data_IF_181467063077
#
_entry.id   IF_181467063077
#
_cell.length_a   1.000
_cell.length_b   1.000
_cell.length_c   1.000
_cell.angle_alpha   90.00
_cell.angle_beta   90.00
_cell.angle_gamma   90.00
#
_symmetry.space_group_name_H-M   'P 1'
#
loop_
_entity.id
_entity.type
_entity.pdbx_description
1 polymer ?
#
# COMPACT_ATOMS: atom_id res chain seq x y z
N UNK A 1 -31.49 -20.93 -0.18
CA UNK A 1 -30.57 -21.09 -0.98
C UNK A 1 -30.37 -20.03 -1.13
N UNK A 2 -29.15 -18.61 -0.08
CA UNK A 2 -29.59 -17.51 -0.19
C UNK A 2 -28.08 -17.06 -1.31
N UNK A 3 -28.06 -16.69 -2.20
CA UNK A 3 -27.50 -16.74 -3.61
C UNK A 3 -26.05 -15.43 -3.02
N UNK A 4 -25.67 -15.45 -1.58
CA UNK A 4 -24.73 -14.46 -1.34
C UNK A 4 -23.14 -15.10 -1.93
N UNK A 5 -23.21 -15.23 -3.14
CA UNK A 5 -21.78 -15.07 -4.07
C UNK A 5 -21.10 -14.04 -2.68
N UNK A 6 -19.98 -14.80 -2.10
CA UNK A 6 -18.62 -13.79 -1.47
C UNK A 6 -18.41 -12.99 -2.27
N UNK A 7 -19.08 -11.83 -2.75
CA UNK A 7 -18.43 -10.42 -3.06
C UNK A 7 -16.97 -9.94 -2.81
N UNK A 8 -16.49 -9.72 -3.69
CA UNK A 8 -15.11 -8.68 -3.36
C UNK A 8 -15.44 -8.02 -3.59
N UNK A 9 -16.18 -6.85 -1.61
CA UNK A 9 -16.40 -5.91 -1.48
C UNK A 9 -15.36 -4.72 -1.84
N UNK A 10 -14.15 -5.07 -1.56
CA UNK A 10 -12.60 -4.89 -1.47
C UNK A 10 -12.78 -4.41 -3.01
N UNK A 11 -12.53 -4.80 -3.99
CA UNK A 11 -12.48 -5.33 -5.20
C UNK A 11 -13.96 -4.31 -6.03
N UNK A 12 -14.42 -4.14 -5.60
CA UNK A 12 -15.61 -3.85 -6.33
C UNK A 12 -15.48 -1.75 -5.61
N UNK A 13 -15.52 -1.81 -4.71
CA UNK A 13 -15.05 -0.45 -3.92
C UNK A 13 -13.58 -0.06 -4.40
N UNK A 14 -13.02 -0.75 -4.72
CA UNK A 14 -11.80 -0.15 -5.49
C UNK A 14 -11.87 -0.03 -7.16
N UNK A 15 -12.60 -0.53 -7.88
CA UNK A 15 -13.56 -0.13 -8.96
C UNK A 15 -14.48 1.43 -9.08
N UNK A 16 -14.58 1.75 -8.17
CA UNK A 16 -15.63 3.07 -7.61
C UNK A 16 -14.75 4.13 -7.32
N UNK A 17 -13.54 3.63 -6.59
CA UNK A 17 -12.73 4.36 -6.04
C UNK A 17 -11.98 4.89 -7.35
N UNK A 18 -11.47 4.23 -8.49
CA UNK A 18 -10.50 4.61 -9.62
C UNK A 18 -11.79 5.27 -10.48
N UNK A 19 -12.76 5.01 -10.45
CA UNK A 19 -14.06 5.61 -11.05
C UNK A 19 -14.21 7.11 -10.38
N UNK A 20 -13.72 7.80 -9.38
CA UNK A 20 -13.80 8.81 -8.68
C UNK A 20 -14.55 9.15 -7.88
N UNK A 21 -15.58 7.98 -7.66
CA UNK A 21 -16.24 8.14 -6.52
C UNK A 21 -15.71 7.42 -5.45
N UNK A 22 -16.51 8.01 -4.30
CA UNK A 22 -15.85 8.26 -2.49
C UNK A 22 -17.28 7.71 -1.73
N UNK A 23 -18.24 8.53 -1.70
CA UNK A 23 -19.40 8.26 -1.17
C UNK A 23 -20.06 6.34 -0.89
N UNK A 24 -20.46 6.03 -2.06
CA UNK A 24 -20.78 4.77 -2.16
C UNK A 24 -19.59 3.73 -2.12
N UNK A 25 -18.67 4.02 -2.20
CA UNK A 25 -16.97 2.72 -2.00
C UNK A 25 -16.98 2.58 -0.29
N UNK A 26 -17.01 4.03 0.22
CA UNK A 26 -16.77 4.18 1.39
C UNK A 26 -18.27 3.31 2.32
N UNK A 27 -19.28 3.56 2.30
CA UNK A 27 -20.30 3.27 3.01
C UNK A 27 -20.28 1.45 2.47
N UNK A 28 -20.42 0.69 1.47
CA UNK A 28 -19.69 -0.47 1.37
C UNK A 28 -18.63 -1.29 2.22
N UNK A 29 -17.20 -0.47 2.75
CA UNK A 29 -16.07 -0.63 2.47
C UNK A 29 -16.51 -0.77 4.86
N UNK A 30 -17.37 0.69 5.64
CA UNK A 30 -17.88 0.57 6.97
C UNK A 30 -18.60 -0.52 6.52
N UNK A 31 -19.74 -1.18 5.84
CA UNK A 31 -20.39 -2.13 6.38
C UNK A 31 -19.64 -2.84 6.51
N UNK A 32 -19.07 -3.56 5.72
CA UNK A 32 -17.86 -5.00 5.37
C UNK A 32 -17.25 -4.72 6.82
N UNK A 33 -16.68 -3.90 7.31
CA UNK A 33 -15.63 -3.97 8.45
C UNK A 33 -16.38 -4.12 9.39
N UNK A 34 -17.56 -3.41 9.86
CA UNK A 34 -18.47 -3.89 10.76
C UNK A 34 -18.57 -5.30 11.61
N UNK A 35 -18.71 -5.68 9.76
CA UNK A 35 -18.91 -7.24 10.40
C UNK A 35 -17.68 -8.48 10.20
N UNK A 36 -16.44 -7.93 10.48
CA UNK A 36 -15.18 -8.52 10.76
C UNK A 36 -15.39 -9.67 11.77
N UNK A 37 -15.30 -11.07 11.20
CA UNK A 37 -15.31 -12.46 12.11
C UNK A 37 -14.12 -12.13 13.37
N UNK A 38 -14.63 -12.14 14.52
CA UNK A 38 -13.50 -12.48 15.87
C UNK A 38 -12.46 -13.00 15.66
N UNK A 39 -11.13 -12.71 15.67
CA UNK A 39 -9.91 -13.51 15.46
C UNK A 39 -9.95 -13.70 13.96
N UNK A 40 -10.63 -13.12 12.71
CA UNK A 40 -10.10 -13.18 11.67
C UNK A 40 -8.85 -12.73 11.33
N UNK A 41 -7.80 -13.61 10.46
CA UNK A 41 -7.07 -13.25 10.36
C UNK A 41 -7.13 -13.56 8.33
N UNK A 42 -5.76 -12.46 7.79
CA UNK A 42 -5.75 -12.82 6.15
C UNK A 42 -5.22 -14.23 5.75
N UNK A 43 -4.41 -15.22 6.77
CA UNK A 43 -3.82 -16.73 6.47
C UNK A 43 -4.61 -17.39 7.23
N UNK A 44 -4.87 -18.41 6.78
CA UNK A 44 -5.71 -19.65 7.64
C UNK A 44 -5.13 -21.07 7.13
N UNK A 45 -4.56 -21.50 7.93
CA UNK A 45 -3.35 -22.93 7.71
C UNK A 45 -4.46 -23.67 8.01
N UNK A 46 -4.80 -24.92 7.34
CA UNK A 46 -5.51 -25.78 7.52
C UNK A 46 -4.21 -27.32 7.46
N UNK A 47 -4.69 -28.20 7.46
CA UNK A 47 -3.90 -30.07 7.01
C UNK A 47 -3.89 -30.05 5.93
N UNK A 48 -4.88 -29.54 4.66
CA UNK A 48 -4.96 -29.58 3.59
C UNK A 48 -4.84 -28.57 2.45
N UNK A 49 -5.34 -27.32 2.76
CA UNK A 49 -5.40 -25.65 2.24
C UNK A 49 -4.44 -24.54 3.07
N UNK A 50 -4.05 -23.78 2.61
CA UNK A 50 -3.67 -22.80 2.98
C UNK A 50 -5.17 -21.60 2.33
N UNK A 51 -5.77 -20.91 3.42
CA UNK A 51 -6.15 -19.97 2.72
C UNK A 51 -6.25 -18.52 2.91
N UNK A 52 -5.46 -17.86 1.85
CA UNK A 52 -5.15 -16.29 1.94
C UNK A 52 -5.84 -15.64 1.19
N UNK A 53 -6.44 -14.32 2.06
CA UNK A 53 -7.41 -13.38 1.67
C UNK A 53 -6.27 -11.93 1.24
N UNK A 54 -5.67 -12.65 -0.25
CA UNK A 54 -5.18 -11.77 -1.38
C UNK A 54 -5.68 -10.76 -1.42
N UNK A 55 -4.82 -9.54 -1.84
CA UNK A 55 -5.19 -7.82 -2.51
C UNK A 55 -5.53 -8.10 -3.64
N UNK A 56 -4.65 -8.88 -4.43
CA UNK A 56 -4.84 -8.88 -6.13
C UNK A 56 -4.63 -10.05 -6.63
N UNK A 57 -4.47 -10.36 -8.25
CA UNK A 57 -4.21 -11.05 -8.77
C UNK A 57 -2.97 -11.64 -8.61
N UNK A 58 -2.49 -10.48 -8.92
CA UNK A 58 -0.96 -10.51 -8.77
C UNK A 58 -0.49 -10.79 -8.16
N UNK A 59 -0.41 -10.70 -6.65
CA UNK A 59 -0.21 -11.06 -5.51
C UNK A 59 -0.81 -12.68 -5.29
N UNK A 60 -1.19 -13.29 -5.80
CA UNK A 60 -2.22 -14.47 -5.64
C UNK A 60 -0.85 -15.33 -6.93
N UNK A 61 -0.72 -14.79 -8.26
CA UNK A 61 0.07 -15.60 -8.96
C UNK A 61 1.16 -15.57 -8.51
N UNK A 62 1.71 -14.45 -7.67
CA UNK A 62 3.46 -14.27 -7.77
C UNK A 62 3.77 -15.61 -6.13
N UNK A 63 2.88 -15.28 -5.37
CA UNK A 63 2.88 -16.12 -3.88
C UNK A 63 2.35 -17.56 -3.95
N UNK A 64 1.37 -17.83 -4.43
CA UNK A 64 0.31 -18.90 -4.29
C UNK A 64 1.52 -20.33 -4.70
N UNK A 65 2.05 -20.08 -6.02
CA UNK A 65 3.15 -20.98 -6.80
C UNK A 65 3.95 -21.64 -5.54
N UNK A 66 4.49 -20.54 -5.26
CA UNK A 66 5.63 -20.30 -4.34
C UNK A 66 5.49 -21.04 -2.65
N UNK A 67 4.43 -20.50 -2.54
CA UNK A 67 4.08 -20.78 -1.13
C UNK A 67 3.89 -22.10 -0.57
N UNK A 68 4.87 -22.61 0.14
CA UNK A 68 5.11 -24.07 0.97
C UNK A 68 5.70 -23.87 2.32
N UNK A 69 5.26 -23.25 3.20
CA UNK A 69 5.42 -22.84 4.67
C UNK A 69 5.93 -24.26 5.30
N UNK A 70 5.66 -25.22 5.25
CA UNK A 70 5.91 -26.28 6.11
C UNK A 70 6.29 -27.38 5.14
N UNK A 71 6.40 -27.69 3.78
CA UNK A 71 7.01 -28.69 2.83
C UNK A 71 6.73 -29.76 2.65
N UNK A 72 5.15 -28.94 2.75
CA UNK A 72 3.59 -30.36 2.80
C UNK A 72 2.93 -29.41 1.46
N UNK A 73 3.09 -30.24 0.42
CA UNK A 73 2.25 -29.74 -0.91
C UNK A 73 0.41 -29.25 -0.19
N UNK A 74 0.35 -28.25 0.21
CA UNK A 74 -0.73 -27.51 0.32
C UNK A 74 -1.86 -26.92 -0.57
N UNK A 75 -3.05 -26.91 -0.70
CA UNK A 75 -3.73 -26.47 -1.74
C UNK A 75 -3.68 -24.65 -1.43
N UNK A 76 -3.19 -23.79 -2.30
CA UNK A 76 -3.41 -22.36 -1.80
C UNK A 76 -4.44 -22.17 -2.35
N UNK A 77 -5.89 -21.25 -1.73
CA UNK A 77 -7.05 -20.90 -1.38
C UNK A 77 -7.12 -19.23 -1.55
N UNK A 78 -7.55 -18.81 -2.75
CA UNK A 78 -7.62 -17.17 -2.56
C UNK A 78 -9.13 -17.22 -1.83
N UNK A 79 -9.17 -16.37 -1.00
CA UNK A 79 -10.69 -16.18 -0.04
C UNK A 79 -10.68 -14.35 -0.11
N UNK A 80 -12.19 -14.46 0.03
CA UNK A 80 -12.91 -12.88 -0.10
C UNK A 80 -13.35 -12.80 1.53
N UNK A 81 -13.71 -11.90 1.56
CA UNK A 81 -12.96 -10.53 1.60
C UNK A 81 -11.51 -10.28 2.49
N UNK A 82 -11.04 -9.28 1.75
CA UNK A 82 -9.81 -8.62 2.45
C UNK A 82 -10.19 -7.70 3.63
N UNK A 83 -9.94 -7.97 4.75
CA UNK A 83 -10.41 -6.73 5.46
C UNK A 83 -9.51 -6.08 5.42
N UNK A 84 -7.93 -6.32 5.45
CA UNK A 84 -7.18 -5.48 5.63
C UNK A 84 -6.86 -4.17 4.16
N UNK A 85 -7.20 -5.12 2.96
CA UNK A 85 -7.72 -4.21 1.98
C UNK A 85 -8.40 -3.30 2.11
N UNK A 86 -9.80 -3.78 2.60
CA UNK A 86 -10.76 -2.84 3.47
C UNK A 86 -10.34 -1.30 3.77
N UNK A 87 -9.81 -1.88 5.27
CA UNK A 87 -9.04 -0.69 5.82
C UNK A 87 -8.05 0.56 5.20
N UNK A 88 -7.46 -0.36 3.94
CA UNK A 88 -6.45 0.33 3.31
C UNK A 88 -7.24 1.44 2.12
N UNK A 89 -8.28 0.82 2.13
CA UNK A 89 -8.92 1.95 0.61
C UNK A 89 -9.91 2.67 1.19
N UNK A 90 -10.42 2.30 3.35
CA UNK A 90 -11.34 3.47 3.69
C UNK A 90 -9.96 4.39 4.15
N UNK A 91 -8.79 4.19 4.55
CA UNK A 91 -7.49 5.35 4.59
C UNK A 91 -7.35 6.00 3.62
N UNK A 92 -7.48 5.38 2.27
CA UNK A 92 -7.06 6.15 0.97
C UNK A 92 -8.52 7.66 1.09
N UNK A 93 -9.66 7.07 0.88
CA UNK A 93 -10.89 7.88 1.04
C UNK A 93 -10.75 9.21 2.30
N UNK A 94 -9.88 8.47 3.21
CA UNK A 94 -9.92 9.56 4.58
C UNK A 94 -8.72 10.54 4.08
N UNK A 95 -7.62 10.04 3.73
CA UNK A 95 -6.40 10.68 3.02
C UNK A 95 -6.81 12.05 2.21
N UNK A 96 -7.35 11.82 0.78
CA UNK A 96 -7.99 12.65 0.16
C UNK A 96 -8.78 13.76 0.49
N UNK A 97 -9.90 13.47 1.69
CA UNK A 97 -10.62 14.29 2.45
C UNK A 97 -9.33 14.89 3.35
N UNK A 98 -8.17 14.37 3.88
CA UNK A 98 -7.39 15.56 4.08
C UNK A 98 -8.03 15.34 5.95
N UNK A 99 -8.66 14.27 5.85
CA UNK A 99 -8.77 13.85 7.46
C UNK A 99 -7.87 12.84 8.19
N UNK A 100 -6.96 13.34 8.22
CA UNK A 100 -5.67 12.32 9.00
C UNK A 100 -5.58 11.70 10.10
N UNK A 101 -7.12 12.52 10.79
CA UNK A 101 -6.92 11.52 11.88
C UNK A 101 -7.87 10.06 12.26
N UNK A 102 -8.72 10.41 11.12
CA UNK A 102 -9.62 8.63 10.37
C UNK A 102 -8.69 7.78 9.86
N UNK A 103 -7.70 8.88 9.02
CA UNK A 103 -6.96 8.10 7.99
C UNK A 103 -5.99 6.97 8.85
N UNK A 104 -5.43 7.59 9.79
CA UNK A 104 -4.64 7.38 10.59
C UNK A 104 -5.36 5.91 11.62
N UNK A 105 -6.72 6.49 12.04
CA UNK A 105 -7.32 5.26 12.90
C UNK A 105 -7.54 3.83 11.88
N UNK A 106 -8.45 3.80 10.43
CA UNK A 106 -8.38 2.98 9.81
C UNK A 106 -7.05 2.48 9.37
N UNK A 107 -5.90 3.06 8.62
CA UNK A 107 -4.80 2.40 8.28
C UNK A 107 -4.16 1.82 9.43
N UNK A 108 -3.80 1.78 10.97
CA UNK A 108 -3.81 1.33 12.05
C UNK A 108 -4.26 -0.13 12.64
N UNK A 109 -6.18 -0.02 11.81
CA UNK A 109 -6.46 -1.63 11.92
C UNK A 109 -6.11 -2.06 10.98
N UNK A 110 -6.13 -1.70 9.35
CA UNK A 110 -5.57 -2.63 8.88
C UNK A 110 -4.51 -3.27 8.87
N UNK A 111 -3.49 -2.34 9.58
CA UNK A 111 -1.96 -2.86 10.10
C UNK A 111 -2.11 -3.96 11.23
N UNK A 112 -2.78 -3.76 12.12
CA UNK A 112 -3.35 -4.43 13.16
C UNK A 112 -3.75 -6.02 12.38
N UNK A 113 -4.29 -6.16 11.33
CA UNK A 113 -4.55 -7.45 10.23
C UNK A 113 -3.36 -7.89 9.82
N UNK A 114 -2.60 -7.42 9.09
CA UNK A 114 -1.67 -7.73 7.91
C UNK A 114 -0.31 -6.87 7.86
N UNK A 115 0.35 -6.80 9.56
CA UNK A 115 1.05 -6.10 9.77
C UNK A 115 2.46 -5.77 8.76
N UNK A 116 2.80 -7.12 7.88
CA UNK A 116 3.87 -6.85 6.68
C UNK A 116 3.03 -6.60 5.13
N UNK A 117 2.21 -5.85 5.40
CA UNK A 117 1.23 -5.56 3.81
C UNK A 117 2.35 -4.38 3.74
N UNK A 118 2.85 -4.30 2.43
CA UNK A 118 3.62 -3.10 1.94
C UNK A 118 2.49 -1.82 1.15
N UNK A 119 1.99 -1.63 1.08
CA UNK A 119 0.79 -0.67 0.92
C UNK A 119 0.06 -0.37 2.27
N UNK A 120 0.40 -1.19 3.29
CA UNK A 120 -0.40 -0.75 4.58
C UNK A 120 0.88 0.39 5.21
N UNK A 121 1.99 -0.05 5.26
CA UNK A 121 3.33 0.77 5.66
C UNK A 121 3.50 1.95 4.67
N UNK A 122 3.05 1.89 3.16
CA UNK A 122 3.34 3.13 2.69
C UNK A 122 2.43 4.20 2.88
N UNK A 123 1.19 3.19 3.16
CA UNK A 123 -0.04 5.00 3.49
C UNK A 123 0.30 5.31 4.68
N UNK A 124 0.39 4.76 5.49
CA UNK A 124 0.84 5.12 7.28
C UNK A 124 2.10 6.07 6.64
N UNK A 125 3.03 5.76 5.98
CA UNK A 125 3.81 6.08 5.37
C UNK A 125 3.79 7.94 5.16
N UNK A 126 3.08 7.71 4.23
CA UNK A 126 2.50 9.11 3.82
C UNK A 126 1.86 9.73 4.83
N UNK A 127 1.02 9.23 5.57
CA UNK A 127 0.40 10.12 6.82
C UNK A 127 1.15 10.79 7.46
N UNK A 128 2.35 9.85 7.76
CA UNK A 128 3.26 10.49 8.79
C UNK A 128 3.89 11.52 8.22
N UNK A 129 4.39 11.25 6.75
CA UNK A 129 4.85 12.33 6.00
C UNK A 129 4.19 13.97 5.88
N UNK A 130 2.77 13.75 5.80
CA UNK A 130 1.87 14.92 5.77
C UNK A 130 1.95 15.72 7.14
N UNK A 131 1.91 14.54 8.31
CA UNK A 131 2.15 15.55 9.44
C UNK A 131 3.66 15.73 10.34
N UNK A 132 4.43 15.71 9.25
CA UNK A 132 5.68 16.45 9.55
C UNK A 132 6.92 15.48 9.86
N UNK A 133 6.42 14.40 10.11
CA UNK A 133 7.35 13.00 10.73
C UNK A 133 7.91 11.94 10.07
N UNK A 134 8.66 13.10 9.03
CA UNK A 134 9.87 12.76 7.06
C UNK A 134 10.47 11.21 7.87
N UNK A 135 11.46 11.40 9.51
CA UNK A 135 12.05 10.43 9.67
C UNK A 135 11.57 9.19 9.91
N UNK A 136 10.33 9.16 10.76
CA UNK A 136 9.57 7.85 10.94
C UNK A 136 8.81 7.03 9.51
N UNK A 137 8.32 8.47 8.76
CA UNK A 137 7.58 7.96 7.14
C UNK A 137 8.76 7.15 6.88
N UNK A 138 10.10 7.93 6.40
CA UNK A 138 11.46 7.04 5.73
C UNK A 138 11.82 5.48 5.89
N UNK A 139 11.37 5.38 7.35
CA UNK A 139 11.91 4.30 7.99
C UNK A 139 10.49 2.82 8.02
N UNK A 140 9.41 3.67 7.56
CA UNK A 140 8.57 2.83 7.37
C UNK A 140 8.29 2.36 5.69
N UNK A 141 8.76 3.37 4.92
CA UNK A 141 8.98 3.06 3.71
C UNK A 141 10.27 1.76 3.48
N UNK A 142 10.89 1.77 4.10
CA UNK A 142 12.46 1.04 3.82
C UNK A 142 11.52 -0.42 4.41
N UNK A 143 11.02 -0.48 5.24
CA UNK A 143 10.45 -1.78 5.80
C UNK A 143 9.31 -1.85 4.68
N UNK A 144 8.33 -0.97 4.41
CA UNK A 144 8.11 -1.57 3.38
C UNK A 144 8.06 -2.28 1.65
N UNK A 145 9.72 -1.96 1.72
CA UNK A 145 10.09 -2.10 0.47
C UNK A 145 11.08 -3.33 0.68
N UNK A 146 10.75 -4.11 1.83
CA UNK A 146 11.73 -5.18 1.84
C UNK A 146 10.60 -6.37 2.72
N UNK A 147 10.14 -5.82 3.29
CA UNK A 147 9.11 -6.80 4.42
C UNK A 147 8.84 -7.91 3.77
N UNK A 148 8.19 -8.08 2.33
CA UNK A 148 7.30 -8.71 1.88
C UNK A 148 8.32 -9.14 0.66
N UNK A 149 9.20 -10.01 0.52
CA UNK A 149 9.78 -10.54 -0.52
C UNK A 149 9.18 -10.98 -1.93
N UNK A 150 8.68 -11.34 -1.57
CA UNK A 150 7.72 -11.82 -3.03
C UNK A 150 6.37 -11.08 -2.93
N UNK A 151 6.23 -9.52 -2.82
CA UNK A 151 5.59 -8.24 -2.96
C UNK A 151 5.66 -8.16 -4.84
N UNK A 152 4.83 -7.74 -5.26
CA UNK A 152 4.65 -7.14 -6.46
C UNK A 152 5.73 -6.38 -6.78
N UNK A 153 6.82 -6.16 -7.57
CA UNK A 153 8.05 -4.98 -7.47
C UNK A 153 7.32 -4.02 -7.98
N UNK A 154 6.36 -3.27 -7.91
CA UNK A 154 6.19 -2.51 -8.39
C UNK A 154 5.23 -1.26 -7.04
N UNK A 155 4.85 -2.43 -6.05
CA UNK A 155 4.86 -2.18 -4.96
C UNK A 155 6.40 -1.52 -3.88
N UNK A 156 7.64 -2.59 -4.44
CA UNK A 156 8.33 -1.92 -4.40
C UNK A 156 8.76 -0.56 -4.43
N UNK A 157 8.98 -0.46 -5.60
CA UNK A 157 9.32 0.69 -6.15
C UNK A 157 8.71 1.83 -5.60
N UNK A 158 7.56 1.93 -5.72
CA UNK A 158 6.66 2.68 -5.06
C UNK A 158 6.95 3.07 -3.08
N UNK A 159 7.81 2.51 -2.55
CA UNK A 159 7.62 2.57 -1.40
C UNK A 159 9.29 3.03 -1.26
N UNK A 160 10.22 2.63 -2.05
CA UNK A 160 11.42 3.65 -2.87
C UNK A 160 10.93 4.72 -3.18
N UNK A 161 10.58 5.17 -3.54
CA UNK A 161 10.28 6.77 -4.14
C UNK A 161 9.79 6.92 -2.96
N UNK A 162 8.56 6.54 -2.01
CA UNK A 162 8.24 7.28 -0.93
C UNK A 162 9.41 7.50 0.36
N UNK A 163 9.81 6.84 0.25
CA UNK A 163 11.41 6.79 1.22
C UNK A 163 12.38 7.77 0.69
N UNK A 164 12.34 7.86 -0.65
CA UNK A 164 13.27 8.95 -1.33
C UNK A 164 12.78 10.90 -0.78
N UNK A 165 11.29 10.42 -1.32
CA UNK A 165 10.63 12.16 -0.77
C UNK A 165 10.83 12.26 0.74
N UNK A 166 10.02 11.43 1.58
CA UNK A 166 10.67 11.94 2.68
C UNK A 166 12.08 12.38 3.36
N UNK A 167 13.17 11.28 2.66
CA UNK A 167 14.76 11.95 2.58
C UNK A 167 14.72 13.87 2.45
N UNK A 168 13.94 13.76 0.88
CA UNK A 168 14.06 15.12 0.02
C UNK A 168 13.53 16.66 1.33
N UNK A 169 12.37 16.15 1.84
CA UNK A 169 11.76 16.61 3.16
C UNK A 169 12.80 16.59 4.14
N UNK A 170 13.52 16.17 4.47
CA UNK A 170 14.62 16.05 5.32
C UNK A 170 16.23 16.78 5.18
N UNK A 171 15.95 17.15 4.21
CA UNK A 171 17.10 17.70 3.00
C UNK A 171 18.15 16.53 2.81
N UNK A 172 18.22 15.44 2.76
CA UNK A 172 19.32 14.38 2.63
C UNK A 172 19.53 14.01 0.70
N UNK A 173 19.29 14.83 0.44
CA UNK A 173 19.16 14.76 -1.35
C UNK A 173 19.99 13.75 -1.45
N UNK A 174 20.80 13.80 -1.25
CA UNK A 174 22.35 12.27 -1.68
C UNK A 174 21.49 11.08 -1.53
N UNK A 175 21.49 11.04 -0.77
CA UNK A 175 20.48 9.53 -0.01
C UNK A 175 19.02 9.54 -1.22
N UNK A 176 17.99 10.00 -0.89
CA UNK A 176 16.87 10.20 -1.64
C UNK A 176 17.21 9.75 -3.42
N UNK A 177 18.28 10.44 -3.95
CA UNK A 177 18.52 10.37 -5.30
C UNK A 177 19.01 8.76 -5.41
N UNK A 178 19.72 8.12 -4.75
CA UNK A 178 20.06 6.70 -4.45
C UNK A 178 18.66 5.89 -4.35
N UNK A 179 17.96 6.23 -3.05
CA UNK A 179 16.39 5.87 -3.59
C UNK A 179 15.80 6.08 -4.81
N UNK A 180 15.76 7.25 -5.19
CA UNK A 180 15.25 7.28 -7.00
C UNK A 180 15.32 6.28 -8.14
N UNK A 181 16.84 6.23 -7.96
CA UNK A 181 17.43 5.44 -8.92
C UNK A 181 17.47 3.89 -8.71
N UNK A 182 17.39 3.31 -7.44
CA UNK A 182 16.55 1.93 -6.97
C UNK A 182 15.39 1.75 -8.12
N UNK A 183 14.62 2.88 -7.61
CA UNK A 183 13.09 2.70 -8.51
C UNK A 183 12.95 2.81 -9.51
N UNK A 184 14.06 3.26 -10.33
CA UNK A 184 14.39 3.25 -11.50
C UNK A 184 14.60 2.37 -12.33
N UNK A 185 15.04 1.62 -11.51
CA UNK A 185 15.69 0.33 -12.01
C UNK A 185 14.57 -0.88 -11.95
N UNK A 186 13.34 -0.68 -11.67
CA UNK A 186 12.13 -1.65 -11.37
C UNK A 186 11.13 -0.55 -12.48
N UNK A 187 10.96 0.57 -12.35
CA UNK A 187 10.13 1.45 -13.58
C UNK A 187 10.47 2.50 -13.89
N UNK A 188 11.45 2.24 -14.99
CA UNK A 188 11.85 2.99 -15.89
C UNK A 188 11.71 4.23 -15.96
N UNK A 189 10.71 4.28 -16.70
CA UNK A 189 9.98 5.41 -17.10
C UNK A 189 8.93 6.15 -15.97
N UNK A 190 9.14 5.77 -14.89
CA UNK A 190 8.58 6.44 -13.81
C UNK A 190 8.52 8.01 -13.45
N UNK A 191 7.10 8.51 -14.36
CA UNK A 191 7.81 10.25 -14.07
C UNK A 191 7.54 10.85 -12.82
N UNK A 192 7.04 10.14 -11.54
CA UNK A 192 7.47 10.77 -10.56
C UNK A 192 8.56 10.96 -10.08
N UNK A 193 9.34 9.68 -9.95
CA UNK A 193 10.94 9.84 -9.93
C UNK A 193 11.78 10.42 -10.90
N UNK A 194 11.24 10.49 -11.93
CA UNK A 194 12.15 11.57 -13.22
C UNK A 194 12.00 13.09 -12.19
N UNK A 195 10.84 13.47 -12.02
CA UNK A 195 10.52 15.09 -11.94
C UNK A 195 11.15 14.97 -10.29
N UNK A 196 11.20 14.09 -9.63
CA UNK A 196 11.70 14.02 -7.83
C UNK A 196 13.26 13.98 -8.23
N UNK A 197 14.41 13.59 -9.21
CA UNK A 197 15.37 13.34 -9.82
C UNK A 197 16.02 15.21 -9.91
N UNK A 198 14.87 15.56 -10.90
CA UNK A 198 15.27 16.94 -11.83
C UNK A 198 15.14 17.72 -10.44
N UNK A 199 14.06 17.83 -9.28
CA UNK A 199 14.07 18.73 -8.60
C UNK A 199 15.10 19.01 -7.79
N UNK A 200 16.04 17.62 -7.14
CA UNK A 200 17.37 17.14 -6.40
C UNK A 200 18.28 18.35 -7.16
N UNK A 201 18.42 18.15 -8.03
CA UNK A 201 19.22 18.51 -9.20
C UNK A 201 19.36 20.06 -9.36
N UNK A 202 18.02 20.28 -9.24
CA UNK A 202 17.75 21.83 -9.41
C UNK A 202 18.13 22.55 -7.65
N UNK A 203 17.84 21.69 -6.75
CA UNK A 203 18.10 22.40 -5.30
C UNK A 203 19.61 22.62 -5.31
N UNK A 204 20.35 21.44 -5.69
CA UNK A 204 22.13 21.58 -5.56
C UNK A 204 22.60 22.96 -6.35
N UNK A 205 22.01 22.82 -7.41
CA UNK A 205 22.31 24.63 -8.46
C UNK A 205 21.72 25.66 -7.33
N UNK A 206 21.25 25.48 -6.38
CA UNK A 206 20.35 27.09 -6.24
C UNK A 206 19.34 27.55 -6.87
N UNK A 207 18.92 26.34 -7.55
CA UNK A 207 17.47 26.92 -8.64
C UNK A 207 16.17 26.87 -7.48
N UNK A 208 15.04 27.70 -7.78
CA UNK A 208 13.44 27.35 -7.22
C UNK A 208 13.19 25.81 -7.67
N UNK A 209 12.61 25.10 -7.42
CA UNK A 209 11.76 24.27 -7.96
C UNK A 209 10.40 25.10 -9.38
N UNK A 210 10.47 24.64 -10.37
CA UNK A 210 9.43 24.80 -11.35
C UNK A 210 7.90 24.85 -10.85
N UNK A 211 7.11 25.35 -11.04
CA UNK A 211 5.68 25.81 -10.16
C UNK A 211 4.71 24.69 -10.75
N UNK A 212 5.20 23.25 -11.71
CA UNK A 212 4.86 22.56 -12.46
C UNK A 212 4.29 21.40 -11.75
N UNK A 213 3.95 21.44 -9.94
CA UNK A 213 3.68 20.59 -9.44
C UNK A 213 2.22 20.35 -9.58
N UNK A 214 1.37 20.12 -10.36
CA UNK A 214 -0.26 19.15 -10.65
C UNK A 214 0.61 17.76 -10.11
N UNK A 215 0.17 18.12 -8.57
CA UNK A 215 0.07 16.89 -7.48
C UNK A 215 -1.18 16.28 -8.50
N UNK A 216 -1.24 15.29 -9.16
CA UNK A 216 -2.29 14.54 -9.30
C UNK A 216 -2.15 13.03 -8.60
#
# INVERSE_FOLDING_TARGET
>A
MDNNTRKDIPGIAESMIKEGKRTEPENLLKDLVSKIPIGWKPVEVSDATINIAYWSMEEFNIHAISYDPDGRKKIVLWVTPSYSKAFYLLTFIYIERKDWFKAMAFIDQGISLEPDHPLLLCEKALILSHLGHHQEAHDLFIIAAEIRPWAPLNQRARALRGAANALIDLKRLDEAEVLLKKSLEIETENKVALNELDYIRRLRKGLKPTDDYDLI
#
